data_IF_187346771890
#
_entry.id   IF_187346771890
#
_cell.length_a   1.000
_cell.length_b   1.000
_cell.length_c   1.000
_cell.angle_alpha   90.00
_cell.angle_beta   90.00
_cell.angle_gamma   90.00
#
_symmetry.space_group_name_H-M   'P 1'
#
loop_
_entity.id
_entity.type
_entity.pdbx_description
1 polymer ?
#
# COMPACT_ATOMS: atom_id res chain seq x y z
N UNK A 1 -6.54 7.43 -22.79
CA UNK A 1 -6.38 6.22 -22.69
C UNK A 1 -6.14 5.75 -21.59
N UNK A 2 -4.66 5.44 -20.87
CA UNK A 2 -4.72 5.40 -19.48
C UNK A 2 -5.82 5.38 -18.24
N UNK A 3 -6.40 7.07 -18.23
CA UNK A 3 -7.09 6.63 -16.77
C UNK A 3 -9.07 6.15 -17.31
N UNK A 4 -9.24 5.57 -18.51
CA UNK A 4 -10.06 4.24 -18.74
C UNK A 4 -9.76 3.37 -18.03
N UNK A 5 -8.35 2.54 -18.07
CA UNK A 5 -7.87 1.39 -17.40
C UNK A 5 -7.52 1.37 -16.90
N UNK A 6 -6.96 2.66 -15.72
CA UNK A 6 -6.93 2.70 -14.45
C UNK A 6 -7.94 2.84 -13.74
N UNK A 7 -9.32 2.99 -14.50
CA UNK A 7 -10.54 2.90 -13.36
C UNK A 7 -11.32 1.68 -14.05
N UNK A 8 -10.94 0.63 -14.43
CA UNK A 8 -11.10 -0.38 -14.77
C UNK A 8 -10.14 -1.61 -13.50
N UNK A 9 -9.32 -1.19 -13.88
CA UNK A 9 -8.31 -1.49 -12.79
C UNK A 9 -8.54 -1.40 -11.41
N UNK A 10 -9.35 -0.30 -11.10
CA UNK A 10 -9.81 0.33 -9.79
C UNK A 10 -11.00 -0.54 -8.94
N UNK A 11 -11.94 -0.78 -10.31
CA UNK A 11 -13.53 -1.34 -10.19
C UNK A 11 -12.68 -2.71 -10.14
N UNK A 12 -11.81 -3.38 -10.46
CA UNK A 12 -11.88 -5.21 -10.38
C UNK A 12 -10.50 -5.11 -9.63
N UNK A 13 -10.42 -4.25 -8.73
CA UNK A 13 -8.83 -4.74 -7.86
C UNK A 13 -8.76 -5.50 -7.16
N UNK A 14 -10.06 -6.48 -6.64
CA UNK A 14 -9.80 -7.46 -5.69
C UNK A 14 -9.35 -8.62 -6.63
N UNK A 15 -9.94 -8.29 -7.63
CA UNK A 15 -9.99 -9.80 -8.77
C UNK A 15 -8.33 -9.49 -9.25
N UNK A 16 -7.66 -8.63 -9.60
CA UNK A 16 -6.26 -8.45 -9.84
C UNK A 16 -5.13 -9.18 -8.62
N UNK A 17 -5.70 -8.93 -7.41
CA UNK A 17 -4.45 -9.24 -6.04
C UNK A 17 -4.98 -10.89 -6.06
N UNK A 18 -6.10 -11.62 -6.89
CA UNK A 18 -6.22 -12.87 -6.75
C UNK A 18 -4.97 -13.86 -7.39
N UNK A 19 -5.26 -15.03 -6.58
CA UNK A 19 -4.10 -15.83 -7.43
C UNK A 19 -3.42 -16.06 -8.52
N UNK A 20 -5.17 -16.07 -9.60
CA UNK A 20 -5.04 -15.87 -11.04
C UNK A 20 -4.35 -14.57 -11.79
N UNK A 21 -4.17 -13.21 -11.19
CA UNK A 21 -4.04 -12.17 -11.62
C UNK A 21 -2.77 -12.22 -11.11
N UNK A 22 -2.43 -12.99 -10.12
CA UNK A 22 -0.87 -12.31 -9.40
C UNK A 22 0.47 -12.43 -10.02
N UNK A 23 0.27 -13.13 -11.16
CA UNK A 23 1.93 -13.07 -12.21
C UNK A 23 1.58 -11.44 -12.94
N UNK A 24 0.31 -11.24 -13.27
CA UNK A 24 0.10 -9.89 -13.82
C UNK A 24 -0.14 -8.67 -12.80
N UNK A 25 -0.17 -8.75 -11.58
CA UNK A 25 0.37 -7.78 -10.60
C UNK A 25 1.91 -7.35 -10.42
N UNK A 26 2.26 -8.49 -10.51
CA UNK A 26 3.74 -8.61 -9.79
C UNK A 26 4.83 -7.78 -11.10
N UNK A 27 4.25 -8.26 -12.24
CA UNK A 27 4.75 -7.42 -13.58
C UNK A 27 4.76 -6.62 -13.43
N UNK A 28 4.09 -5.59 -12.72
CA UNK A 28 3.68 -3.93 -12.86
C UNK A 28 4.82 -3.17 -12.61
N UNK A 29 4.75 -2.30 -13.50
CA UNK A 29 6.07 -1.22 -13.59
C UNK A 29 6.00 -0.54 -12.57
N UNK A 30 6.68 0.41 -11.55
CA UNK A 30 6.45 1.62 -10.83
C UNK A 30 5.85 2.91 -10.78
N UNK A 31 5.67 2.99 -12.22
CA UNK A 31 5.23 4.24 -12.85
C UNK A 31 3.66 3.53 -12.64
N UNK A 32 3.28 2.29 -13.14
CA UNK A 32 2.07 1.53 -13.04
C UNK A 32 1.68 1.55 -11.97
N UNK A 33 2.39 0.77 -10.83
CA UNK A 33 2.01 0.87 -9.14
C UNK A 33 1.12 2.01 -8.41
N UNK A 34 2.09 3.19 -8.66
CA UNK A 34 2.17 4.65 -8.21
C UNK A 34 1.11 4.96 -9.02
N UNK A 35 0.75 5.20 -9.98
CA UNK A 35 -1.10 5.69 -11.00
C UNK A 35 -2.14 4.76 -10.07
N UNK A 36 -1.45 3.25 -10.20
CA UNK A 36 -3.32 2.58 -9.47
C UNK A 36 -3.34 2.94 -7.93
N UNK A 37 -2.57 2.97 -6.86
CA UNK A 37 -2.40 3.82 -5.36
C UNK A 37 -2.81 4.98 -5.18
N UNK A 38 -2.43 5.78 -6.83
CA UNK A 38 -3.24 7.38 -6.42
C UNK A 38 -4.62 7.37 -6.87
N UNK A 39 -4.64 6.17 -7.12
CA UNK A 39 -6.22 6.21 -7.68
C UNK A 39 -7.72 5.97 -6.44
N UNK A 40 -7.71 7.12 -6.00
CA UNK A 40 -8.77 7.68 -5.44
C UNK A 40 -10.19 6.23 -5.16
N UNK A 41 -10.36 5.56 -6.55
CA UNK A 41 -11.87 5.08 -6.50
C UNK A 41 -11.25 3.79 -6.76
N UNK A 42 -10.28 3.49 -6.04
CA UNK A 42 -9.74 1.75 -5.81
C UNK A 42 -10.41 1.24 -4.70
N UNK A 43 -11.79 0.20 -5.33
CA UNK A 43 -12.24 -0.70 -4.50
C UNK A 43 -11.25 -2.07 -4.09
N UNK A 44 -11.50 -1.30 -2.77
CA UNK A 44 -10.54 -2.59 -1.96
C UNK A 44 -11.10 -2.33 -0.79
N UNK A 45 -11.72 -3.93 -0.48
CA UNK A 45 -12.62 -4.30 1.08
C UNK A 45 -11.70 -3.82 2.41
N UNK A 46 -10.02 -3.59 2.47
CA UNK A 46 -9.63 -2.55 2.99
C UNK A 46 -8.43 -2.25 2.71
N UNK A 47 -7.77 -1.23 3.73
CA UNK A 47 -6.51 -0.80 3.03
C UNK A 47 -5.36 -1.72 3.32
N UNK A 48 -5.62 -2.23 4.66
CA UNK A 48 -4.36 -3.06 4.54
C UNK A 48 -4.40 -4.52 3.93
N UNK A 49 -5.23 -4.74 2.94
CA UNK A 49 -5.17 -5.65 1.99
C UNK A 49 -4.33 -5.34 0.81
N UNK A 50 -4.77 -3.76 0.35
CA UNK A 50 -3.48 -2.78 -0.52
C UNK A 50 -2.30 -3.21 0.15
N UNK A 51 -2.05 -2.80 1.30
CA UNK A 51 -0.71 -2.60 1.61
C UNK A 51 0.07 -4.43 1.70
N UNK A 52 -0.62 -5.55 1.80
CA UNK A 52 -0.20 -6.91 1.56
C UNK A 52 0.12 -6.95 -0.10
N UNK A 53 -0.69 -6.15 -0.95
CA UNK A 53 -0.58 -6.53 -2.45
C UNK A 53 0.97 -5.99 -2.61
N UNK A 54 0.95 -4.45 -2.25
CA UNK A 54 2.54 -3.74 -1.96
C UNK A 54 3.67 -4.30 -1.84
N UNK A 55 3.41 -5.04 -1.09
CA UNK A 55 4.50 -5.71 -0.18
C UNK A 55 4.76 -7.04 -0.59
N UNK A 56 3.64 -7.85 -1.58
CA UNK A 56 4.15 -8.87 -2.33
C UNK A 56 4.97 -8.66 -3.32
N UNK A 57 3.98 -7.40 -3.99
CA UNK A 57 4.91 -6.83 -5.42
C UNK A 57 6.15 -6.52 -5.22
N UNK A 58 6.69 -5.60 -4.12
CA UNK A 58 8.03 -5.42 -3.54
C UNK A 58 8.83 -6.64 -3.53
N UNK A 59 8.28 -7.91 -2.81
CA UNK A 59 9.07 -9.00 -2.61
C UNK A 59 8.78 -9.88 -3.77
N UNK A 60 8.20 -9.63 -5.53
CA UNK A 60 8.23 -10.28 -6.55
C UNK A 60 9.92 -11.06 -6.49
N UNK A 61 9.81 -12.36 -6.99
CA UNK A 61 11.00 -12.87 -7.02
C UNK A 61 11.40 -12.32 -8.60
N UNK A 62 10.95 -11.89 -9.52
CA UNK A 62 11.22 -11.35 -10.66
C UNK A 62 12.34 -10.18 -10.62
N UNK A 63 12.01 -9.29 -9.87
CA UNK A 63 12.45 -8.16 -9.74
C UNK A 63 13.70 -7.77 -8.43
N UNK A 64 14.38 -8.45 -8.26
CA UNK A 64 15.59 -7.84 -6.99
C UNK A 64 15.47 -6.63 -7.15
N UNK A 65 15.77 -5.79 -7.91
CA UNK A 65 15.89 -4.38 -7.84
C UNK A 65 14.70 -3.72 -7.37
N UNK A 66 13.97 -4.60 -6.74
CA UNK A 66 13.08 -3.46 -5.65
C UNK A 66 13.22 -4.29 -4.06
N UNK A 67 14.29 -4.09 -3.93
CA UNK A 67 14.29 -4.99 -2.47
C UNK A 67 16.13 -3.85 -2.37
N UNK A 68 16.33 -4.04 -1.30
CA UNK A 68 18.07 -4.03 -0.52
C UNK A 68 17.69 -2.31 -0.36
N UNK A 69 18.56 -1.89 -1.00
CA UNK A 69 18.96 -0.46 -1.06
C UNK A 69 18.56 0.33 -1.96
N UNK A 70 17.80 0.28 -3.28
CA UNK A 70 16.52 0.76 -3.90
C UNK A 70 15.43 0.40 -3.08
N UNK A 71 15.01 -0.10 -2.46
CA UNK A 71 13.50 -0.36 -1.59
C UNK A 71 12.98 1.12 -0.86
N UNK A 72 14.58 1.72 -0.34
CA UNK A 72 13.92 3.11 0.25
C UNK A 72 13.39 3.75 -0.64
N UNK A 73 14.24 4.61 -1.93
CA UNK A 73 13.20 5.36 -2.69
C UNK A 73 11.83 5.09 -2.75
N UNK A 74 11.70 3.82 -3.58
CA UNK A 74 11.00 3.16 -4.02
C UNK A 74 9.14 3.28 -2.73
N UNK A 75 9.80 2.86 -1.43
CA UNK A 75 9.00 3.12 -0.32
C UNK A 75 8.20 4.64 -0.05
N UNK A 76 9.08 5.38 -0.48
CA UNK A 76 9.21 6.70 0.18
C UNK A 76 8.34 7.52 -1.07
N UNK A 77 8.40 6.87 -2.28
CA UNK A 77 7.01 7.01 -3.31
C UNK A 77 6.01 6.23 -3.36
N UNK A 78 5.79 5.47 -2.56
CA UNK A 78 4.77 4.68 -2.53
C UNK A 78 3.36 4.76 -1.32
N UNK A 79 4.55 5.13 -0.13
CA UNK A 79 3.87 4.54 1.31
C UNK A 79 2.83 6.34 1.07
N UNK A 80 3.44 7.07 0.76
CA UNK A 80 2.56 8.24 0.97
C UNK A 80 1.00 8.20 -0.02
N UNK A 81 0.72 7.49 -0.73
CA UNK A 81 -0.77 7.09 -1.07
C UNK A 81 -1.37 5.51 -0.37
N UNK A 82 -0.87 5.20 0.52
CA UNK A 82 -1.47 4.27 1.83
C UNK A 82 -2.13 4.77 2.85
N UNK A 83 -3.31 4.63 3.29
CA UNK A 83 -4.44 5.51 3.91
C UNK A 83 -4.10 4.41 5.11
N UNK A 84 -2.86 4.22 5.93
CA UNK A 84 -2.31 4.07 7.37
C UNK A 84 -3.63 4.48 8.37
N UNK A 85 -4.54 5.28 8.40
CA UNK A 85 -5.55 5.69 9.24
C UNK A 85 -6.89 4.82 9.12
N UNK A 86 -6.86 3.97 7.88
CA UNK A 86 -8.06 3.72 7.73
C UNK A 86 -7.57 2.18 7.89
N UNK A 87 -6.71 1.30 8.51
CA UNK A 87 -6.68 0.52 8.62
C UNK A 87 -7.14 0.13 10.38
N UNK A 88 -7.32 -1.04 10.80
CA UNK A 88 -7.62 -1.56 12.42
C UNK A 88 -6.00 -1.57 13.28
N UNK A 89 -6.24 -1.07 14.83
CA UNK A 89 -5.22 -1.24 15.13
C UNK A 89 -4.03 -2.51 15.25
N UNK A 90 -4.73 -3.70 15.05
CA UNK A 90 -4.23 -4.55 14.92
C UNK A 90 -3.38 -4.86 13.81
N UNK A 91 -3.89 -4.36 12.53
CA UNK A 91 -3.32 -4.27 11.53
C UNK A 91 -2.13 -3.58 11.33
N UNK A 92 -2.47 -2.12 11.95
CA UNK A 92 -1.01 -1.42 11.84
C UNK A 92 0.34 -2.17 12.65
N UNK A 93 0.29 -2.72 13.73
CA UNK A 93 0.59 -3.62 14.49
C UNK A 93 1.38 -4.34 13.56
N UNK A 94 0.62 -5.49 12.85
CA UNK A 94 1.51 -5.59 11.88
C UNK A 94 2.23 -5.46 10.33
N UNK A 95 1.76 -4.11 10.34
CA UNK A 95 2.71 -3.31 9.15
C UNK A 95 3.46 -3.23 10.29
N UNK A 96 3.71 -2.99 11.44
CA UNK A 96 5.02 -2.30 12.35
C UNK A 96 6.25 -3.39 12.00
N UNK A 97 5.38 -4.31 12.74
CA UNK A 97 6.73 -5.73 12.55
C UNK A 97 6.81 -6.11 10.71
N UNK A 98 6.83 -5.54 10.16
CA UNK A 98 6.98 -6.10 9.12
C UNK A 98 8.20 -5.83 8.58
N UNK A 99 9.35 -6.57 7.54
CA UNK A 99 10.85 -6.33 7.38
C UNK A 99 11.19 -5.00 7.06
N UNK A 100 9.99 -4.82 6.43
CA UNK A 100 9.89 -3.32 5.30
C UNK A 100 10.36 -2.02 6.44
N UNK A 101 9.18 -2.52 7.41
CA UNK A 101 9.31 -1.37 8.55
C UNK A 101 9.88 -1.46 9.61
N UNK A 102 10.82 -2.63 9.79
CA UNK A 102 12.04 -2.74 10.82
C UNK A 102 13.34 -2.10 10.17
N UNK A 103 13.43 -2.53 9.04
CA UNK A 103 14.31 -1.54 7.97
C UNK A 103 14.32 -0.03 7.83
N UNK A 104 13.30 -0.08 7.18
CA UNK A 104 13.17 1.53 7.29
C UNK A 104 12.31 2.32 8.64
N UNK A 105 12.14 2.09 9.69
CA UNK A 105 11.52 2.28 10.44
C UNK A 105 11.32 4.40 10.30
N UNK A 106 11.98 5.33 10.04
CA UNK A 106 12.63 5.79 9.64
C UNK A 106 10.91 6.88 9.11
N UNK A 107 10.96 5.88 7.54
CA UNK A 107 9.67 6.11 6.71
C UNK A 107 8.18 6.01 7.09
N UNK A 108 7.95 4.67 8.24
CA UNK A 108 6.71 3.96 8.56
C UNK A 108 6.84 4.56 9.79
N UNK A 109 7.34 4.92 11.03
CA UNK A 109 6.80 5.30 12.47
C UNK A 109 6.34 6.59 12.42
N UNK A 110 6.45 7.84 11.20
CA UNK A 110 5.80 9.15 11.33
C UNK A 110 4.37 8.58 10.99
N UNK A 111 4.09 7.76 9.80
CA UNK A 111 2.33 7.23 9.40
C UNK A 111 1.66 6.63 10.70
N UNK A 112 2.45 5.94 10.73
CA UNK A 112 1.93 5.14 11.42
C UNK A 112 1.19 5.31 13.05
N UNK A 113 2.42 6.10 13.66
CA UNK A 113 1.70 7.09 14.80
C UNK A 113 0.80 8.41 14.56
N UNK A 114 0.50 8.77 13.09
CA UNK A 114 -0.35 9.31 12.81
C UNK A 114 -1.55 8.56 12.62
N UNK A 115 -1.60 7.32 12.37
CA UNK A 115 -2.50 6.54 12.61
C UNK A 115 -3.09 6.44 13.84
N UNK A 116 -2.25 5.54 14.48
CA UNK A 116 -2.45 5.33 16.50
C UNK A 116 -3.37 7.00 16.63
N UNK A 117 -2.64 7.92 16.34
CA UNK A 117 -3.23 9.40 16.85
C UNK A 117 -4.76 9.81 16.13
N UNK A 118 -5.25 9.13 15.56
CA UNK A 118 -6.41 9.00 14.85
C UNK A 118 -7.10 7.84 15.39
N UNK A 119 -6.69 7.24 15.42
CA UNK A 119 -7.79 5.94 16.28
C UNK A 119 -8.17 6.03 17.96
N UNK A 120 -6.85 6.98 18.52
CA UNK A 120 -7.26 7.30 19.48
C UNK A 120 -7.95 8.73 19.88
N UNK A 121 -8.04 9.35 18.86
CA UNK A 121 -9.23 10.57 19.05
C UNK A 121 -10.58 10.19 19.29
N UNK A 122 -11.12 10.98 20.20
CA UNK A 122 -12.72 10.92 19.67
C UNK A 122 -13.41 10.65 18.23
N UNK A 123 -14.47 9.70 18.13
CA UNK A 123 -15.04 9.96 16.51
C UNK A 123 -15.76 11.50 16.71
N UNK A 124 -16.12 12.25 17.37
CA UNK A 124 -16.15 13.91 16.72
C UNK A 124 -15.49 14.62 16.43
N UNK A 125 -13.93 14.10 16.63
CA UNK A 125 -12.74 15.05 16.20
C UNK A 125 -12.56 14.64 15.15
N UNK A 126 -12.77 13.36 14.77
CA UNK A 126 -12.40 13.08 13.13
C UNK A 126 -12.93 13.66 12.04
N UNK A 127 -14.09 14.47 11.86
CA UNK A 127 -14.76 15.07 10.92
C UNK A 127 -14.43 16.16 10.58
N UNK A 128 -13.65 16.92 10.71
CA UNK A 128 -13.13 18.03 9.74
C UNK A 128 -12.03 17.90 8.74
#
# INVERSE_FOLDING_TARGET
>A
MIRACIQAIARDFELLITDEWEKSWLALDRDQMIEILKCNQLVVANEYRLWEAVIRWLQAPNHPERRGTTASPLLSSLLPYIRFPFMTADELTHVERSQFAECYPKLFHPQILLAYKFQALPLSSRVN
#
